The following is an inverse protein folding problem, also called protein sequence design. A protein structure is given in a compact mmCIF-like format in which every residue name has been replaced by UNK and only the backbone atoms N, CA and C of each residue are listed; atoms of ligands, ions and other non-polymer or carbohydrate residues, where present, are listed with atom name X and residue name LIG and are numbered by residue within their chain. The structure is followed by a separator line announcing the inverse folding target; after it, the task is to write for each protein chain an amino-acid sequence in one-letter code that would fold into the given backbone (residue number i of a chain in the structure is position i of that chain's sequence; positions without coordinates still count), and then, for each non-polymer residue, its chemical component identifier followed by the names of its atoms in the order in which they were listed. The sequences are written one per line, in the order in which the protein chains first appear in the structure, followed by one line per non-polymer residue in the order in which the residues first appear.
data_IF_612169755649
#
_entry.id   IF_612169755649
#
_cell.length_a   1.000
_cell.length_b   1.000
_cell.length_c   1.000
_cell.angle_alpha   90.00
_cell.angle_beta   90.00
_cell.angle_gamma   90.00
#
_symmetry.space_group_name_H-M   'P 1'
#
loop_
_entity.id
_entity.type
_entity.pdbx_description
1 polymer ?
#
# COMPACT_ATOMS: atom_id res chain seq x y z
N UNK A 1 -1.72 -15.57 0.30
CA UNK A 1 -1.31 -13.46 0.22
C UNK A 1 -2.04 -12.72 -0.86
N UNK A 2 -2.04 -11.31 0.02
CA UNK A 2 -2.88 -10.48 -0.92
C UNK A 2 -2.02 -9.16 -1.37
N UNK A 3 -2.68 -8.74 -2.45
CA UNK A 3 -2.01 -7.86 -3.36
C UNK A 3 -2.88 -6.57 -3.77
N UNK A 4 -2.05 -5.52 -3.84
CA UNK A 4 -2.72 -4.31 -4.25
C UNK A 4 -1.52 -3.19 -5.35
N UNK A 5 -2.46 -2.66 -6.02
CA UNK A 5 -1.91 -1.32 -6.98
C UNK A 5 -2.35 -0.35 -6.81
N UNK A 6 -1.36 1.12 -6.99
CA UNK A 6 -1.77 1.99 -6.35
C UNK A 6 -1.09 3.25 -6.95
N UNK A 7 -2.33 3.96 -7.36
CA UNK A 7 -1.53 4.92 -8.64
C UNK A 7 -1.60 6.26 -7.50
N UNK A 8 -0.02 6.99 -7.35
CA UNK A 8 0.35 7.95 -6.97
C UNK A 8 0.80 8.92 -7.77
N UNK A 9 0.87 9.88 -7.26
CA UNK A 9 1.18 11.23 -8.39
C UNK A 9 2.64 11.21 -8.95
N UNK A 10 3.04 9.87 -8.05
CA UNK A 10 5.12 10.06 -8.94
C UNK A 10 5.19 8.92 -9.34
N UNK A 11 4.07 8.28 -9.07
CA UNK A 11 4.05 6.80 -10.38
C UNK A 11 3.10 5.52 -9.34
N UNK A 12 3.45 4.13 -10.49
CA UNK A 12 2.48 3.47 -9.66
C UNK A 12 3.00 2.41 -8.47
N UNK A 13 2.28 2.58 -7.55
CA UNK A 13 2.78 1.67 -6.75
C UNK A 13 2.14 0.35 -5.83
N UNK A 14 3.17 -1.18 -5.95
CA UNK A 14 2.78 -2.19 -5.61
C UNK A 14 2.43 -2.18 -4.25
N UNK A 15 1.54 -3.09 -3.49
CA UNK A 15 1.52 -3.07 -2.09
C UNK A 15 0.86 -5.29 -2.04
N UNK A 16 1.94 -5.34 -0.94
CA UNK A 16 1.60 -6.73 -0.64
C UNK A 16 1.56 -7.16 0.82
N UNK A 17 0.67 -8.15 0.85
CA UNK A 17 0.11 -8.42 2.63
C UNK A 17 -0.32 -9.72 3.08
N UNK A 18 -0.43 -9.95 3.72
CA UNK A 18 -0.49 -11.52 4.36
C UNK A 18 -1.33 -11.07 6.05
N UNK A 19 -2.28 -12.19 5.89
CA UNK A 19 -2.91 -11.90 7.26
C UNK A 19 -3.53 -10.52 7.75
N UNK A 20 -3.65 -9.58 7.48
CA UNK A 20 -4.30 -8.12 7.62
C UNK A 20 -2.63 -7.49 7.76
N UNK A 21 -1.68 -7.73 7.39
CA UNK A 21 -0.35 -6.86 7.94
C UNK A 21 0.59 -6.88 6.46
N UNK A 22 0.77 -5.48 6.37
CA UNK A 22 1.50 -5.04 5.20
C UNK A 22 2.69 -5.72 5.10
N UNK A 23 3.33 -6.68 3.86
CA UNK A 23 4.72 -6.69 4.07
C UNK A 23 5.38 -7.00 2.85
N UNK A 24 4.92 -5.49 2.15
CA UNK A 24 5.91 -5.18 0.85
C UNK A 24 5.47 -3.77 0.15
N UNK A 25 5.83 -2.65 -0.17
CA UNK A 25 5.59 -1.95 -1.10
C UNK A 25 6.57 -1.25 -1.66
N UNK A 26 6.44 -1.08 -3.26
CA UNK A 26 7.33 -0.78 -3.83
C UNK A 26 7.26 0.01 -5.19
N UNK A 27 7.55 0.86 -5.95
CA UNK A 27 7.22 1.71 -6.70
C UNK A 27 7.41 0.43 -7.95
N UNK A 28 6.99 0.35 -8.77
CA UNK A 28 6.35 -0.31 -10.23
C UNK A 28 5.84 0.61 -11.20
N UNK A 29 6.02 -0.13 -12.53
CA UNK A 29 5.41 0.74 -13.87
C UNK A 29 4.25 0.47 -14.18
N UNK A 30 3.45 -0.22 -13.72
CA UNK A 30 2.22 -0.87 -14.13
C UNK A 30 1.44 -0.79 -13.29
N UNK A 31 0.05 -0.81 -13.24
CA UNK A 31 -1.31 -0.96 -12.59
C UNK A 31 -2.04 -1.81 -12.63
N UNK A 32 -2.50 -2.61 -12.08
CA UNK A 32 -3.33 -3.89 -12.21
C UNK A 32 -4.71 -3.69 -11.56
N UNK A 33 -5.88 -3.33 -12.09
CA UNK A 33 -6.81 -3.09 -11.08
C UNK A 33 -7.66 -4.86 -10.92
N UNK A 34 -6.97 -4.61 -9.18
CA UNK A 34 -7.42 -6.35 -9.00
C UNK A 34 -8.32 -5.67 -7.34
N UNK A 35 -9.21 -7.30 -6.89
CA UNK A 35 -9.52 -6.46 -6.06
C UNK A 35 -8.84 -6.42 -4.40
N UNK A 36 -9.24 -5.78 -4.05
CA UNK A 36 -8.00 -6.02 -2.51
C UNK A 36 -8.69 -6.06 -0.89
N UNK A 37 -8.11 -7.12 -0.39
CA UNK A 37 -8.53 -6.91 1.18
C UNK A 37 -8.79 -5.57 1.93
N UNK A 38 -9.19 -5.09 3.14
CA UNK A 38 -9.30 -4.25 3.64
C UNK A 38 -8.70 -3.30 4.07
N UNK A 39 -7.51 -3.89 4.90
CA UNK A 39 -6.45 -3.70 5.12
C UNK A 39 -5.45 -2.87 3.83
N UNK A 40 -5.52 -3.89 2.28
CA UNK A 40 -5.00 -3.06 1.81
C UNK A 40 -5.25 -1.88 1.42
N UNK A 41 -6.63 -1.78 1.14
CA UNK A 41 -7.35 -0.41 0.65
C UNK A 41 -7.10 0.50 1.70
N UNK A 42 -6.91 0.15 2.70
CA UNK A 42 -6.77 1.22 4.45
C UNK A 42 -5.16 1.41 3.75
N UNK A 43 -4.14 0.98 3.60
CA UNK A 43 -2.80 1.27 3.14
C UNK A 43 -2.78 2.59 1.79
N UNK A 44 -3.90 1.74 0.69
CA UNK A 44 -3.77 2.71 0.39
C UNK A 44 -4.71 4.08 0.13
N UNK A 45 -5.44 4.31 0.60
CA UNK A 45 -5.78 5.75 1.51
C UNK A 45 -4.87 6.29 2.08
N UNK A 46 -4.06 5.68 3.05
CA UNK A 46 -2.98 6.28 4.02
C UNK A 46 -1.82 6.87 2.76
N UNK A 47 -1.82 6.17 1.69
CA UNK A 47 -0.57 6.67 0.80
C UNK A 47 -1.61 7.70 0.17
N UNK A 48 -2.65 7.68 -0.26
CA UNK A 48 -2.80 9.39 -0.87
C UNK A 48 -3.09 10.30 0.13
N UNK A 49 -3.29 9.96 1.50
CA UNK A 49 -3.60 11.05 2.29
C UNK A 49 -2.22 11.89 2.48
N UNK A 50 -0.80 10.54 2.26
CA UNK A 50 0.67 11.20 2.53
C UNK A 50 1.26 12.39 1.41
N UNK A 51 0.45 11.42 0.24
CA UNK A 51 0.92 12.28 -0.85
C UNK A 51 0.25 13.73 -0.69
N UNK A 52 -0.78 13.97 -0.56
CA UNK A 52 -1.46 15.10 -0.66
C UNK A 52 -0.97 16.34 0.83
N UNK A 53 -0.47 15.62 1.38
CA UNK A 53 0.37 16.71 2.45
C UNK A 53 -0.65 16.48 3.81
N UNK A 54 -1.53 15.20 4.13
CA UNK A 54 -2.50 15.15 5.16
C UNK A 54 -2.23 14.48 6.22
N UNK A 55 -0.69 13.70 5.70
CA UNK A 55 -0.51 12.68 6.78
C UNK A 55 1.36 12.59 6.81
N UNK A 56 1.76 12.72 7.75
CA UNK A 56 3.15 12.26 8.04
C UNK A 56 3.52 11.39 8.53
N UNK A 57 2.90 10.51 9.42
CA UNK A 57 3.04 8.90 9.54
C UNK A 57 1.77 8.15 9.26
N UNK A 58 2.41 6.88 9.31
CA UNK A 58 1.28 5.98 8.92
C UNK A 58 0.92 4.82 9.56
N UNK A 59 -0.60 4.67 10.18
CA UNK A 59 -1.05 4.13 11.13
C UNK A 59 -1.64 2.41 10.01
N UNK A 60 -0.75 1.61 9.84
CA UNK A 60 -1.04 0.30 9.40
C UNK A 60 -0.25 -0.56 10.00
N UNK A 61 -0.89 -2.02 10.31
CA UNK A 61 -0.34 -2.64 10.58
C UNK A 61 0.50 -3.18 9.89
N UNK A 62 2.20 -2.91 9.90
CA UNK A 62 3.24 -3.52 8.99
C UNK A 62 4.07 -4.99 9.62
N UNK A 63 4.51 -5.89 9.04
CA UNK A 63 5.25 -7.21 10.07
C UNK A 63 6.69 -6.80 9.45
N UNK A 64 7.46 -6.40 10.76
CA UNK A 64 8.99 -6.14 10.08
C UNK A 64 9.97 -7.32 9.37
N UNK A 65 9.53 -8.42 9.46
CA UNK A 65 9.89 -9.78 9.65
C UNK A 65 10.98 -9.74 7.93
N UNK A 66 11.95 -10.24 7.99
CA UNK A 66 12.60 -10.00 6.75
C UNK A 66 13.85 -8.84 6.83
N UNK A 67 13.74 -7.73 7.58
CA UNK A 67 14.21 -6.74 7.55
C UNK A 67 15.43 -6.87 8.60
#
# INVERSE_FOLDING_TARGET
MDKGYFKSPIGYIYIEGEKGYITKIQFCDEYIEIESPDYINECKKQLLEYFNGERKVFDLKLNPKGT
#
